data_IF_128299817615
#
_entry.id   IF_128299817615
#
_cell.length_a   1.000
_cell.length_b   1.000
_cell.length_c   1.000
_cell.angle_alpha   90.00
_cell.angle_beta   90.00
_cell.angle_gamma   90.00
#
_symmetry.space_group_name_H-M   'P 1'
#
loop_
_entity.id
_entity.type
_entity.pdbx_description
1 polymer ?
#
# COMPACT_ATOMS: atom_id res chain seq x y z
N UNK A 1 -29.73 24.67 16.33
CA UNK A 1 -29.05 25.61 15.96
C UNK A 1 -28.61 25.80 14.82
N UNK A 2 -28.42 26.55 14.28
CA UNK A 2 -28.56 27.03 12.62
C UNK A 2 -27.11 27.25 12.05
N UNK A 3 -26.99 25.91 11.16
CA UNK A 3 -25.35 25.80 10.99
C UNK A 3 -24.84 27.00 10.04
N UNK A 4 -25.63 27.91 9.94
CA UNK A 4 -24.99 28.63 9.47
C UNK A 4 -24.34 30.04 10.10
N UNK A 5 -24.80 30.00 10.89
CA UNK A 5 -24.33 31.33 12.19
C UNK A 5 -22.79 30.55 12.90
N UNK A 6 -23.00 29.21 12.87
CA UNK A 6 -21.60 28.80 13.24
C UNK A 6 -20.26 28.54 12.37
N UNK A 7 -20.57 28.77 11.18
CA UNK A 7 -19.69 28.90 10.15
C UNK A 7 -19.01 30.43 10.35
N UNK A 8 -20.42 31.60 10.60
CA UNK A 8 -19.59 32.89 10.45
C UNK A 8 -18.84 33.33 11.38
N UNK A 9 -19.01 32.94 12.56
CA UNK A 9 -18.36 33.01 14.08
C UNK A 9 -17.27 32.56 13.66
N UNK A 10 -17.06 31.27 12.94
CA UNK A 10 -15.67 30.94 12.56
C UNK A 10 -14.96 31.93 11.40
N UNK A 11 -15.40 32.17 10.64
CA UNK A 11 -15.05 33.40 9.62
C UNK A 11 -14.23 34.72 10.17
N UNK A 12 -15.33 35.41 11.12
CA UNK A 12 -14.83 36.35 11.85
C UNK A 12 -13.97 36.14 13.27
N UNK A 13 -13.54 34.59 13.24
CA UNK A 13 -12.28 34.52 13.97
C UNK A 13 -11.34 34.75 13.49
N UNK A 14 -11.15 34.01 12.22
CA UNK A 14 -9.97 33.75 11.15
C UNK A 14 -9.67 35.28 10.93
N UNK A 15 -11.01 36.11 10.68
CA UNK A 15 -10.33 37.22 9.95
C UNK A 15 -9.75 37.79 11.14
N UNK A 16 -10.13 38.06 12.17
CA UNK A 16 -9.47 38.82 13.51
C UNK A 16 -8.47 38.43 13.88
N UNK A 17 -8.24 37.26 13.50
CA UNK A 17 -6.92 36.40 14.28
C UNK A 17 -5.65 36.84 12.97
N UNK A 18 -5.93 36.76 11.70
CA UNK A 18 -5.85 37.37 10.65
C UNK A 18 -5.11 38.78 10.80
N UNK A 19 -5.98 39.47 11.11
CA UNK A 19 -5.69 41.33 11.28
C UNK A 19 -4.77 41.36 12.16
N UNK A 20 -4.84 40.58 13.30
CA UNK A 20 -4.30 41.15 14.74
C UNK A 20 -2.54 40.70 14.79
N UNK A 21 -2.40 39.37 13.63
CA UNK A 21 -1.50 38.94 13.53
C UNK A 21 -0.64 39.99 12.49
N UNK A 22 -1.46 40.38 11.13
CA UNK A 22 -0.20 41.14 10.36
C UNK A 22 -0.36 42.31 11.02
N UNK A 23 -0.71 42.87 12.27
CA UNK A 23 -0.61 44.21 12.75
C UNK A 23 0.77 44.05 14.02
N UNK A 24 0.69 42.99 14.25
CA UNK A 24 1.84 42.12 15.22
C UNK A 24 2.84 42.43 14.66
N UNK A 25 3.31 41.61 13.13
CA UNK A 25 3.79 41.33 12.27
C UNK A 25 4.44 43.30 11.83
N UNK A 26 3.65 43.58 11.30
CA UNK A 26 4.10 45.34 11.06
C UNK A 26 5.02 46.22 12.41
N UNK A 27 4.13 45.80 13.31
CA UNK A 27 4.61 46.50 14.49
C UNK A 27 6.59 45.68 14.85
N UNK A 28 6.34 44.22 14.83
CA UNK A 28 8.07 44.01 15.06
C UNK A 28 9.04 44.28 13.78
N UNK A 29 8.46 44.49 12.51
CA UNK A 29 9.47 45.02 11.71
C UNK A 29 9.88 46.14 11.52
N UNK A 30 8.98 47.06 12.20
CA UNK A 30 9.27 48.37 12.78
C UNK A 30 10.09 48.87 13.97
N UNK A 31 10.23 47.71 14.61
CA UNK A 31 10.95 47.70 16.21
C UNK A 31 12.55 47.27 15.49
N UNK A 32 12.66 46.32 14.76
CA UNK A 32 13.68 45.60 13.96
C UNK A 32 14.11 46.50 13.26
N UNK A 33 13.37 47.29 12.16
CA UNK A 33 13.97 48.23 11.87
C UNK A 33 14.86 49.43 12.72
N UNK A 34 14.06 50.01 13.07
CA UNK A 34 14.56 51.16 14.45
C UNK A 34 16.09 50.59 15.34
N UNK A 35 15.78 49.26 15.40
CA UNK A 35 16.97 48.61 15.97
C UNK A 35 18.34 48.93 14.91
N UNK A 36 18.41 48.26 13.79
CA UNK A 36 18.85 48.35 12.58
C UNK A 36 19.53 49.87 12.78
N UNK A 37 18.55 50.73 12.63
CA UNK A 37 18.93 52.45 12.86
C UNK A 37 19.73 53.18 13.84
N UNK A 38 19.61 52.17 14.68
CA UNK A 38 20.33 52.32 16.22
C UNK A 38 21.59 51.88 15.76
N UNK A 39 21.99 50.92 15.50
CA UNK A 39 23.17 50.11 14.90
C UNK A 39 24.41 51.04 14.03
N UNK A 40 23.69 52.02 13.29
CA UNK A 40 23.88 52.61 12.48
C UNK A 40 23.64 52.35 10.73
N UNK A 41 22.79 51.49 10.56
CA UNK A 41 22.09 50.77 9.38
C UNK A 41 21.45 51.98 8.52
N UNK A 42 21.10 51.95 7.25
CA UNK A 42 20.69 52.64 6.55
C UNK A 42 19.43 51.85 5.82
N UNK A 43 18.74 51.13 6.53
CA UNK A 43 18.48 50.05 6.04
C UNK A 43 16.72 50.97 5.20
N UNK A 44 16.11 50.70 4.16
CA UNK A 44 15.09 51.73 3.88
C UNK A 44 13.90 50.80 4.12
N UNK A 45 12.59 51.16 5.27
CA UNK A 45 11.66 50.31 5.49
C UNK A 45 10.96 49.84 5.07
N UNK A 46 10.77 50.27 4.14
CA UNK A 46 9.23 49.21 2.78
C UNK A 46 10.08 48.27 2.46
N UNK A 47 11.08 48.47 2.08
CA UNK A 47 11.95 47.41 1.17
C UNK A 47 12.54 46.42 2.01
N UNK A 48 12.72 46.52 3.43
CA UNK A 48 12.55 45.64 4.84
C UNK A 48 11.10 45.18 4.23
N UNK A 49 10.16 45.50 4.63
CA UNK A 49 9.32 45.24 4.89
C UNK A 49 8.49 44.24 3.88
N UNK A 50 9.21 44.15 2.33
CA UNK A 50 8.55 43.81 1.04
C UNK A 50 9.15 42.44 1.26
N UNK A 51 11.00 42.49 1.47
CA UNK A 51 11.33 41.17 1.26
C UNK A 51 11.16 40.49 2.52
N UNK A 52 11.18 40.71 3.80
CA UNK A 52 10.74 39.81 4.80
C UNK A 52 9.19 39.29 4.17
N UNK A 53 8.26 40.06 3.92
CA UNK A 53 7.13 39.61 4.07
C UNK A 53 7.14 38.50 2.50
N UNK A 54 7.85 38.77 1.51
CA UNK A 54 8.38 37.92 0.71
C UNK A 54 8.74 36.51 1.17
N UNK A 55 9.62 36.39 2.28
CA UNK A 55 10.48 35.38 2.68
C UNK A 55 9.46 34.63 3.22
N UNK A 56 8.19 35.20 4.93
CA UNK A 56 7.14 34.61 5.26
C UNK A 56 6.27 34.20 4.10
N UNK A 57 5.85 34.82 2.51
CA UNK A 57 4.64 34.42 1.51
C UNK A 57 5.41 33.04 1.09
N UNK A 58 6.92 32.90 0.91
CA UNK A 58 7.77 31.83 0.43
C UNK A 58 7.65 30.81 1.26
N UNK A 59 7.79 30.78 2.86
CA UNK A 59 8.12 29.97 3.43
C UNK A 59 6.89 29.36 3.52
N UNK A 60 5.60 30.10 3.57
CA UNK A 60 4.03 29.24 4.06
C UNK A 60 3.46 28.23 2.78
N UNK A 61 4.17 29.04 1.94
CA UNK A 61 3.72 28.06 0.98
C UNK A 61 4.50 27.01 0.93
N UNK A 62 5.74 26.72 0.75
CA UNK A 62 6.62 25.83 1.06
C UNK A 62 6.18 24.71 2.06
N UNK A 63 5.99 25.39 2.98
CA UNK A 63 4.57 24.50 4.43
C UNK A 63 3.67 23.99 3.89
N UNK A 64 3.27 24.62 3.39
CA UNK A 64 1.71 23.94 3.03
C UNK A 64 1.74 23.40 1.81
N UNK A 65 3.17 23.41 0.90
CA UNK A 65 3.33 22.03 -0.09
C UNK A 65 3.53 20.92 0.52
N UNK A 66 4.34 20.85 1.83
CA UNK A 66 4.84 19.73 2.68
C UNK A 66 4.42 19.35 3.13
N UNK A 67 2.99 19.94 3.95
CA UNK A 67 1.84 19.34 4.49
C UNK A 67 1.54 18.40 3.45
N UNK A 68 1.05 19.22 2.34
CA UNK A 68 -0.62 18.44 1.06
C UNK A 68 0.41 17.24 0.92
N UNK A 69 1.87 17.10 0.83
CA UNK A 69 2.13 16.24 -0.11
C UNK A 69 2.32 15.01 1.48
N UNK A 70 2.75 15.34 2.38
CA UNK A 70 2.33 14.26 3.38
C UNK A 70 0.74 14.14 3.76
N UNK A 71 -0.16 14.78 3.73
CA UNK A 71 -1.45 14.38 3.47
C UNK A 71 -1.96 13.40 2.36
N UNK A 72 -1.20 13.33 0.97
CA UNK A 72 -1.43 13.07 0.20
C UNK A 72 -1.29 11.48 0.05
N UNK A 73 0.57 11.60 0.83
CA UNK A 73 1.18 10.09 0.96
C UNK A 73 0.36 9.13 2.07
N UNK A 74 -0.32 10.02 3.09
CA UNK A 74 -1.36 9.44 3.91
C UNK A 74 -2.52 8.76 3.39
N UNK A 75 -3.51 10.04 2.83
CA UNK A 75 -4.05 9.25 1.98
C UNK A 75 -3.79 8.47 1.36
N UNK A 76 -2.50 8.26 0.46
CA UNK A 76 -2.71 6.76 -0.10
C UNK A 76 -2.38 5.30 0.69
N UNK A 77 -1.48 5.65 1.82
CA UNK A 77 -1.61 4.77 2.35
C UNK A 77 -3.25 4.38 2.99
N UNK A 78 -3.89 4.37 2.92
CA UNK A 78 -5.76 4.67 3.91
C UNK A 78 -5.84 3.73 2.37
N UNK A 79 -6.10 4.09 1.23
CA UNK A 79 -6.17 3.25 0.85
C UNK A 79 -6.07 1.58 -0.01
N UNK A 80 -4.28 1.55 0.57
CA UNK A 80 -4.10 0.59 0.79
C UNK A 80 -3.94 -0.38 1.50
N UNK A 81 -3.94 0.30 2.94
CA UNK A 81 -4.95 -0.95 4.06
C UNK A 81 -6.26 -1.38 3.38
N UNK A 82 -7.36 -0.88 3.15
CA UNK A 82 -8.46 -1.12 2.61
C UNK A 82 -8.59 -2.27 1.41
N UNK A 83 -7.39 -2.29 0.32
CA UNK A 83 -7.38 -2.81 -0.23
C UNK A 83 -6.22 -4.64 0.28
N UNK A 84 -5.83 -4.08 1.19
CA UNK A 84 -5.11 -5.18 1.46
C UNK A 84 -5.62 -5.93 2.78
N UNK A 85 -6.62 -5.38 3.49
CA UNK A 85 -7.75 -6.06 4.41
C UNK A 85 -9.01 -6.49 3.91
N UNK A 86 -9.28 -5.98 2.26
CA UNK A 86 -10.36 -7.04 1.39
C UNK A 86 -9.33 -8.38 0.88
N UNK A 87 -8.00 -8.10 0.54
CA UNK A 87 -7.65 -9.06 0.05
C UNK A 87 -6.97 -10.10 1.26
N UNK A 88 -6.80 -9.95 2.42
CA UNK A 88 -6.59 -10.36 3.60
C UNK A 88 -7.95 -11.41 4.02
N UNK A 89 -8.79 -11.00 3.62
CA UNK A 89 -10.34 -11.38 4.12
C UNK A 89 -10.77 -12.30 2.95
N UNK A 90 -10.77 -11.97 1.71
CA UNK A 90 -10.74 -12.77 0.28
C UNK A 90 -9.91 -14.26 0.91
N UNK A 91 -8.67 -13.99 1.05
CA UNK A 91 -7.79 -14.94 0.93
C UNK A 91 -8.10 -16.13 2.32
N UNK A 92 -8.43 -15.44 3.50
CA UNK A 92 -8.80 -16.04 4.85
C UNK A 92 -10.38 -16.50 4.51
N UNK A 93 -11.03 -16.53 3.92
CA UNK A 93 -12.53 -16.78 3.34
C UNK A 93 -12.23 -18.12 3.69
N UNK A 94 -13.29 -18.68 4.42
CA UNK A 94 -13.67 -20.39 4.70
C UNK A 94 -13.49 -21.31 3.54
N UNK A 95 -13.91 -20.27 2.62
CA UNK A 95 -13.88 -21.26 1.31
C UNK A 95 -12.60 -21.47 0.24
N UNK A 96 -12.06 -20.57 0.80
CA UNK A 96 -10.45 -20.29 0.53
C UNK A 96 -9.50 -21.00 0.94
N UNK A 97 -9.85 -21.24 2.38
CA UNK A 97 -9.02 -21.95 2.94
C UNK A 97 -9.16 -23.59 3.03
N UNK A 98 -10.65 -23.82 2.80
CA UNK A 98 -10.80 -25.26 2.49
C UNK A 98 -10.53 -25.94 1.29
N UNK A 99 -10.39 -25.02 0.17
CA UNK A 99 -10.08 -25.29 -0.83
C UNK A 99 -8.58 -25.08 -1.36
N UNK A 100 -7.92 -24.68 -0.64
CA UNK A 100 -6.19 -24.62 -0.08
C UNK A 100 -5.88 -26.26 0.93
N UNK A 101 -6.87 -26.14 2.19
CA UNK A 101 -6.65 -27.42 2.25
C UNK A 101 -7.20 -28.60 1.96
N UNK A 102 -7.43 -28.71 0.90
CA UNK A 102 -8.44 -29.98 -0.07
C UNK A 102 -7.00 -30.00 -1.07
N UNK A 103 -6.34 -29.39 -2.00
CA UNK A 103 -5.16 -29.13 -2.18
C UNK A 103 -4.13 -29.95 -1.43
N UNK A 104 -3.54 -29.64 -0.55
CA UNK A 104 -2.59 -29.99 0.53
C UNK A 104 -2.86 -31.33 0.79
N UNK A 105 -4.12 -31.79 1.19
CA UNK A 105 -4.41 -33.17 1.51
C UNK A 105 -4.61 -34.24 0.31
N UNK A 106 -5.46 -34.10 -0.72
CA UNK A 106 -5.99 -34.79 -1.60
C UNK A 106 -5.09 -34.38 -3.30
N UNK A 107 -4.41 -33.30 -3.34
CA UNK A 107 -3.56 -33.47 -4.50
C UNK A 107 -2.19 -34.32 -4.57
N UNK A 108 -2.88 -34.81 -5.88
CA UNK A 108 -1.50 -36.30 -6.12
C UNK A 108 0.09 -35.78 -6.10
N UNK A 109 1.01 -35.68 -5.94
CA UNK A 109 2.20 -35.17 -6.14
C UNK A 109 2.37 -35.57 -8.15
N UNK A 110 2.17 -36.03 -8.76
CA UNK A 110 2.19 -36.63 -10.15
C UNK A 110 0.82 -35.89 -11.33
N UNK A 111 1.07 -35.14 -11.81
CA UNK A 111 -0.13 -34.15 -12.32
C UNK A 111 -0.46 -34.72 -13.75
N UNK A 112 0.14 -35.67 -14.60
CA UNK A 112 0.00 -36.79 -15.52
C UNK A 112 -1.40 -38.15 -15.07
N UNK A 113 -0.86 -38.61 -13.72
CA UNK A 113 -1.48 -39.30 -13.56
C UNK A 113 -2.89 -38.88 -12.60
N UNK A 114 -2.64 -37.48 -11.79
CA UNK A 114 -3.46 -36.92 -10.83
C UNK A 114 -4.46 -36.87 -11.24
N UNK A 115 -4.04 -35.86 -12.26
CA UNK A 115 -5.37 -35.23 -13.50
C UNK A 115 -7.00 -36.61 -13.70
N UNK A 116 -6.37 -37.61 -13.79
CA UNK A 116 -7.00 -38.31 -14.45
C UNK A 116 -7.86 -39.09 -12.85
N UNK A 117 -7.17 -39.57 -12.09
CA UNK A 117 -8.19 -39.41 -11.01
C UNK A 117 -8.92 -38.56 -9.80
N UNK A 118 -8.36 -37.04 -10.84
CA UNK A 118 -9.12 -35.89 -9.88
C UNK A 118 -10.51 -36.10 -10.50
N UNK A 119 -11.66 -35.56 -9.94
CA UNK A 119 -12.81 -35.75 -10.12
C UNK A 119 -12.98 -34.07 -10.27
N UNK A 120 -14.61 -33.92 -10.75
CA UNK A 120 -14.92 -32.67 -11.36
C UNK A 120 -14.45 -31.63 -9.92
N UNK A 121 -15.40 -31.78 -8.52
CA UNK A 121 -14.74 -31.29 -7.30
C UNK A 121 -13.24 -30.99 -7.18
N UNK A 122 -12.46 -31.40 -7.37
CA UNK A 122 -11.19 -31.44 -7.32
C UNK A 122 -10.65 -30.51 -8.33
N UNK A 123 -10.76 -30.56 -9.18
CA UNK A 123 -10.53 -29.51 -10.54
C UNK A 123 -11.11 -28.34 -10.09
N UNK A 124 -12.82 -28.36 -9.74
CA UNK A 124 -12.85 -27.25 -9.26
C UNK A 124 -12.23 -26.25 -8.16
N UNK A 125 -12.06 -27.08 -7.38
CA UNK A 125 -10.85 -26.57 -6.58
C UNK A 125 -9.64 -25.96 -6.43
N UNK A 126 -8.56 -26.69 -7.58
CA UNK A 126 -7.66 -26.33 -8.17
C UNK A 126 -7.73 -24.96 -8.64
N UNK A 127 -9.07 -25.11 -9.53
CA UNK A 127 -9.16 -23.72 -10.36
C UNK A 127 -9.68 -22.55 -9.61
N UNK A 128 -10.78 -22.61 -8.04
CA UNK A 128 -10.67 -21.64 -7.70
C UNK A 128 -9.16 -21.32 -6.82
N UNK A 129 -8.31 -21.93 -6.10
CA UNK A 129 -6.83 -21.67 -5.86
C UNK A 129 -6.40 -20.99 -6.72
N UNK A 130 -5.96 -21.86 -7.60
CA UNK A 130 -5.52 -20.16 -8.90
C UNK A 130 -5.90 -19.63 -9.14
N UNK A 131 -6.91 -19.38 -9.58
CA UNK A 131 -8.51 -18.17 -9.85
C UNK A 131 -7.92 -17.41 -8.04
N UNK A 132 -8.06 -17.76 -6.97
CA UNK A 132 -7.29 -16.73 -6.33
C UNK A 132 -5.81 -16.31 -5.79
N UNK A 133 -5.36 -16.63 -6.41
CA UNK A 133 -3.97 -16.06 -6.65
C UNK A 133 -3.57 -15.45 -7.88
N UNK A 134 -4.36 -15.64 -8.88
CA UNK A 134 -4.39 -14.44 -10.33
C UNK A 134 -5.08 -13.22 -9.68
N UNK A 135 -5.62 -13.27 -8.81
CA UNK A 135 -6.78 -12.08 -8.28
C UNK A 135 -5.71 -11.68 -7.86
N UNK A 136 -4.84 -11.79 -6.74
CA UNK A 136 -3.70 -11.58 -5.66
C UNK A 136 -2.69 -10.94 -6.61
N UNK A 137 -2.30 -11.48 -7.54
CA UNK A 137 -1.10 -11.30 -8.27
C UNK A 137 -1.57 -9.85 -9.27
N UNK A 138 -2.54 -10.09 -9.77
CA UNK A 138 -3.53 -8.96 -10.32
C UNK A 138 -3.23 -7.64 -9.50
N UNK A 139 -3.58 -7.62 -8.56
CA UNK A 139 -3.73 -6.22 -7.29
C UNK A 139 -2.44 -5.93 -6.19
N UNK A 140 -1.99 -7.05 -6.90
CA UNK A 140 -0.34 -6.58 -6.31
C UNK A 140 0.65 -6.16 -7.57
N UNK A 141 0.15 -6.10 -9.16
CA UNK A 141 1.31 -5.31 -9.77
C UNK A 141 0.98 -3.88 -10.16
N UNK A 142 1.99 -3.53 -10.67
CA UNK A 142 2.59 -2.18 -10.69
C UNK A 142 3.15 -1.42 -9.13
N UNK A 143 3.10 -1.85 -7.99
CA UNK A 143 3.07 -1.06 -6.71
C UNK A 143 1.36 -0.68 -6.41
N UNK A 144 0.81 -1.40 -7.18
CA UNK A 144 -0.68 -1.01 -6.62
C UNK A 144 -1.10 -0.83 -5.12
N UNK A 145 0.13 -2.32 -4.69
CA UNK A 145 0.14 -2.26 -3.23
C UNK A 145 1.58 -2.21 -2.71
N UNK A 146 1.76 -1.58 -2.07
CA UNK A 146 3.57 -1.63 -1.45
C UNK A 146 3.72 -3.11 -0.81
N UNK A 147 4.44 -4.18 -1.55
CA UNK A 147 4.70 -5.23 -1.03
C UNK A 147 5.16 -5.84 0.20
N UNK A 148 6.17 -4.80 0.75
CA UNK A 148 6.21 -4.63 1.73
C UNK A 148 5.23 -4.70 3.24
N UNK A 149 3.60 -4.88 2.64
CA UNK A 149 2.73 -4.37 3.57
C UNK A 149 2.11 -5.95 3.81
N UNK A 150 2.07 -6.67 2.26
CA UNK A 150 1.72 -7.60 2.34
C UNK A 150 2.53 -9.23 2.14
N UNK A 151 3.36 -9.15 1.39
CA UNK A 151 4.39 -9.97 1.58
C UNK A 151 4.19 -10.89 3.21
N UNK A 152 4.43 -10.22 4.65
CA UNK A 152 4.92 -10.94 5.62
C UNK A 152 4.04 -12.01 5.42
N UNK A 153 2.29 -11.90 5.53
CA UNK A 153 1.27 -12.85 5.72
C UNK A 153 0.97 -13.78 4.62
N UNK A 154 1.48 -12.98 3.31
CA UNK A 154 0.91 -13.54 2.12
C UNK A 154 1.45 -15.01 1.38
N UNK A 155 3.01 -14.43 1.52
CA UNK A 155 4.30 -14.93 1.00
C UNK A 155 4.18 -16.55 1.62
N UNK A 156 4.14 -16.81 2.78
CA UNK A 156 4.04 -18.24 3.03
C UNK A 156 3.21 -19.27 2.65
N UNK A 157 2.18 -18.17 2.49
CA UNK A 157 0.49 -19.28 2.16
C UNK A 157 1.04 -19.70 0.42
N UNK A 158 0.80 -18.40 -0.05
CA UNK A 158 1.24 -18.64 -1.84
C UNK A 158 2.42 -19.42 -2.24
N UNK A 159 3.25 -19.07 -1.35
CA UNK A 159 4.50 -20.40 -1.76
C UNK A 159 4.34 -22.09 -1.48
N UNK A 160 4.00 -22.10 -0.19
CA UNK A 160 3.07 -23.51 -0.07
C UNK A 160 2.38 -23.94 -0.98
N UNK A 161 0.98 -23.00 -1.25
CA UNK A 161 0.42 -23.56 -2.26
C UNK A 161 0.66 -23.76 -3.63
N UNK A 162 2.01 -22.84 -4.07
CA UNK A 162 2.50 -22.94 -5.40
C UNK A 162 3.65 -24.32 -5.78
N UNK A 163 3.87 -24.50 -4.79
CA UNK A 163 4.84 -26.10 -4.53
C UNK A 163 3.57 -27.10 -5.24
N UNK A 164 3.15 -27.46 -4.64
CA UNK A 164 1.67 -28.38 -5.04
C UNK A 164 0.89 -28.38 -6.78
N UNK A 165 0.70 -26.79 -6.79
CA UNK A 165 -0.01 -26.17 -8.17
C UNK A 165 1.00 -26.39 -9.07
N UNK A 166 2.77 -25.72 -9.16
CA UNK A 166 3.50 -25.70 -10.28
C UNK A 166 3.43 -26.87 -11.38
N UNK A 167 3.89 -28.29 -10.93
CA UNK A 167 3.78 -29.07 -11.43
C UNK A 167 2.36 -29.10 -12.57
N UNK A 168 1.18 -28.80 -11.64
CA UNK A 168 -0.16 -29.42 -12.48
C UNK A 168 -0.37 -28.23 -13.59
N UNK A 169 0.23 -26.89 -13.44
CA UNK A 169 0.12 -25.41 -14.04
C UNK A 169 0.88 -25.92 -15.42
N UNK A 170 1.83 -26.43 -15.27
CA UNK A 170 3.11 -26.39 -16.11
C UNK A 170 2.96 -27.38 -17.08
N UNK A 171 2.25 -28.50 -16.38
CA UNK A 171 1.51 -29.87 -17.34
C UNK A 171 0.21 -29.62 -18.38
N UNK A 172 -0.71 -28.71 -17.69
CA UNK A 172 -1.98 -27.72 -18.55
C UNK A 172 -1.48 -26.87 -19.72
N UNK A 173 -0.30 -26.33 -19.00
CA UNK A 173 0.12 -25.46 -19.87
C UNK A 173 0.77 -26.03 -21.06
N UNK A 174 1.80 -26.97 -20.97
CA UNK A 174 2.37 -27.83 -22.54
C UNK A 174 0.71 -28.50 -22.84
N UNK A 175 0.45 -29.15 -21.95
CA UNK A 175 -0.73 -30.02 -22.79
C UNK A 175 -1.89 -29.50 -23.95
N UNK A 176 -1.65 -27.96 -23.21
CA UNK A 176 -2.78 -26.83 -23.87
C UNK A 176 -1.96 -25.94 -25.24
N UNK A 177 -0.64 -26.33 -25.25
CA UNK A 177 -0.17 -25.07 -25.98
C UNK A 177 -0.26 -23.86 -25.40
N UNK A 178 -0.12 -23.63 -24.07
CA UNK A 178 -0.50 -22.10 -23.88
C UNK A 178 0.70 -21.84 -22.37
N UNK A 179 1.71 -21.33 -23.26
CA UNK A 179 2.78 -20.50 -22.73
C UNK A 179 2.17 -19.60 -21.02
N UNK A 180 1.23 -18.89 -21.43
CA UNK A 180 0.49 -17.88 -20.65
C UNK A 180 -0.22 -18.27 -19.63
N UNK A 181 -0.58 -19.85 -19.23
CA UNK A 181 -1.34 -20.29 -18.55
C UNK A 181 -1.00 -20.22 -17.19
N UNK A 182 -1.73 -19.18 -16.61
CA UNK A 182 -1.77 -18.89 -15.03
C UNK A 182 -0.43 -17.80 -15.42
N UNK A 183 -0.03 -17.08 -15.80
CA UNK A 183 1.40 -16.88 -15.74
C UNK A 183 1.03 -15.86 -14.63
N UNK A 184 0.24 -14.69 -14.29
CA UNK A 184 -0.14 -13.83 -12.68
C UNK A 184 0.36 -14.85 -11.60
N UNK A 185 -0.41 -15.89 -11.50
CA UNK A 185 0.18 -16.50 -10.24
C UNK A 185 1.36 -17.29 -10.34
N UNK A 186 1.96 -17.83 -11.26
CA UNK A 186 4.14 -17.86 -11.59
C UNK A 186 4.55 -16.55 -11.20
N UNK A 187 4.10 -15.65 -11.31
CA UNK A 187 4.83 -14.36 -11.16
C UNK A 187 4.67 -13.94 -9.64
N UNK A 188 3.62 -14.26 -9.03
CA UNK A 188 3.63 -13.80 -7.93
C UNK A 188 3.92 -14.84 -6.75
N UNK A 189 3.85 -16.06 -7.37
CA UNK A 189 4.71 -17.02 -6.52
C UNK A 189 6.60 -16.85 -6.72
N UNK A 190 6.97 -16.77 -7.83
CA UNK A 190 8.44 -16.30 -7.98
C UNK A 190 9.11 -15.00 -6.72
N UNK A 191 8.25 -13.65 -6.94
CA UNK A 191 7.95 -12.86 -6.04
C UNK A 191 7.82 -13.57 -4.84
N UNK A 192 7.17 -13.70 -4.21
CA UNK A 192 7.18 -14.41 -2.58
C UNK A 192 8.30 -15.44 -2.31
N UNK A 193 8.85 -16.41 -3.04
CA UNK A 193 10.47 -16.76 -3.01
C UNK A 193 11.19 -15.76 -3.08
N UNK A 194 11.26 -15.15 -3.66
CA UNK A 194 12.22 -13.98 -3.57
C UNK A 194 12.23 -13.10 -2.43
N UNK A 195 10.97 -12.57 -2.13
CA UNK A 195 11.26 -11.99 -1.01
C UNK A 195 11.29 -13.11 0.81
N UNK A 196 10.82 -14.34 0.53
CA UNK A 196 10.75 -15.16 1.56
C UNK A 196 12.49 -15.29 1.64
N UNK A 197 13.34 -15.41 0.77
CA UNK A 197 14.74 -15.75 0.58
C UNK A 197 15.26 -14.54 1.09
N UNK A 198 15.16 -13.39 1.03
CA UNK A 198 15.79 -12.11 1.60
C UNK A 198 15.40 -12.10 2.94
N UNK A 199 14.23 -12.53 3.18
CA UNK A 199 14.13 -11.80 5.10
C UNK A 199 13.81 -13.12 6.31
N UNK A 200 13.80 -14.30 5.48
CA UNK A 200 13.29 -15.36 6.22
C UNK A 200 14.45 -16.78 5.28
N UNK A 201 15.60 -16.55 5.27
CA UNK A 201 16.32 -17.44 4.19
C UNK A 201 16.01 -18.62 4.76
N UNK A 202 16.05 -18.89 6.62
CA UNK A 202 16.20 -20.39 7.00
C UNK A 202 14.37 -21.30 7.06
N UNK A 203 13.13 -20.63 6.06
CA UNK A 203 12.16 -21.03 5.70
C UNK A 203 11.88 -21.20 4.38
N UNK A 204 13.09 -21.44 3.70
CA UNK A 204 13.09 -21.89 2.25
C UNK A 204 12.24 -23.93 2.42
N UNK A 205 13.02 -24.38 3.06
CA UNK A 205 12.48 -25.45 3.12
C UNK A 205 10.96 -26.08 3.56
N UNK A 206 10.22 -26.17 2.69
CA UNK A 206 8.47 -26.50 3.22
C UNK A 206 8.65 -27.85 3.60
N UNK A 207 8.76 -28.18 4.54
CA UNK A 207 8.20 -29.50 5.56
C UNK A 207 6.53 -29.89 5.38
N UNK A 208 6.70 -30.53 4.78
CA UNK A 208 4.77 -31.01 4.67
C UNK A 208 4.98 -32.08 5.89
N UNK A 209 4.11 -32.04 6.40
CA UNK A 209 3.63 -32.79 8.16
C UNK A 209 2.07 -33.59 7.47
N UNK A 210 2.16 -34.28 7.92
CA UNK A 210 1.06 -35.30 7.63
C UNK A 210 0.39 -35.22 8.45
N UNK A 211 -1.35 -34.70 8.01
CA UNK A 211 -2.49 -34.54 8.90
C UNK A 211 -1.86 -32.90 9.57
N UNK A 212 -1.36 -31.99 8.98
CA UNK A 212 -1.34 -30.67 9.62
C UNK A 212 -2.48 -30.29 9.72
N UNK A 213 -3.62 -29.84 10.53
CA UNK A 213 -4.59 -29.21 10.45
C UNK A 213 -5.75 -29.00 9.86
#
# INVERSE_FOLDING_TARGET
>A
MDPNRENLSTLLLIFALTALGTLGWLVGLFLFWLFLRILGGAPDFFSLTESFSTAVTAAAVLSAGFIAYRELNEGSYSRYIEVADRLFEELNSEDNINARRWIYQNLPDDPQTGLKKIGEEGRTTIKKVLNSLDRVAFLTQKNWIPEKMIMPWMSPMVIKTWVKLEPYVNYESERRGEPEYYRLARDLAKRCQTWQKSNHPESLNVHWLDDAL
#
